data_IF_302705953003
#
_entry.id   IF_302705953003
#
_cell.length_a   1.000
_cell.length_b   1.000
_cell.length_c   1.000
_cell.angle_alpha   90.00
_cell.angle_beta   90.00
_cell.angle_gamma   90.00
#
_symmetry.space_group_name_H-M   'P 1'
#
loop_
_entity.id
_entity.type
_entity.pdbx_description
1 polymer ?
#
# COMPACT_ATOMS: atom_id res chain seq x y z
N UNK A 1 -7.24 -5.23 -20.66
CA UNK A 1 -7.56 -5.74 -19.66
C UNK A 1 -6.36 -5.51 -18.62
N UNK A 2 -4.83 -5.61 -19.16
CA UNK A 2 -3.87 -6.17 -17.86
C UNK A 2 -3.46 -4.32 -17.51
N UNK A 3 -3.95 -3.46 -18.24
CA UNK A 3 -3.94 -1.92 -18.44
C UNK A 3 -5.24 -1.56 -17.26
N UNK A 4 -6.30 -1.96 -17.37
CA UNK A 4 -7.26 -1.43 -16.70
C UNK A 4 -6.55 -2.03 -15.26
N UNK A 5 -6.54 -3.26 -14.93
CA UNK A 5 -6.29 -3.42 -13.44
C UNK A 5 -5.16 -2.91 -13.01
N UNK A 6 -3.97 -2.36 -13.97
CA UNK A 6 -2.66 -1.63 -13.27
C UNK A 6 -3.63 -0.01 -13.37
N UNK A 7 -4.32 0.14 -14.14
CA UNK A 7 -4.51 1.42 -13.72
C UNK A 7 -5.59 1.60 -12.10
N UNK A 8 -6.43 0.57 -12.05
CA UNK A 8 -7.50 0.64 -10.51
C UNK A 8 -6.05 -0.02 -9.50
N UNK A 9 -5.10 -0.55 -10.01
CA UNK A 9 -3.80 -0.72 -8.91
C UNK A 9 -3.40 0.46 -8.29
N UNK A 10 -2.85 1.07 -9.22
CA UNK A 10 -2.39 2.72 -9.21
C UNK A 10 -3.09 3.85 -8.61
N UNK A 11 -4.26 3.66 -8.61
CA UNK A 11 -5.25 4.66 -8.54
C UNK A 11 -5.01 5.36 -6.78
N UNK A 12 -4.55 4.11 -5.95
CA UNK A 12 -4.54 4.77 -4.53
C UNK A 12 -3.52 5.69 -4.09
N UNK A 13 -2.17 5.41 -4.98
CA UNK A 13 -0.79 6.14 -5.01
C UNK A 13 -0.54 7.36 -5.76
N UNK A 14 -1.51 7.33 -6.43
CA UNK A 14 -2.07 8.50 -7.76
C UNK A 14 -2.82 9.25 -6.63
N UNK A 15 -3.44 8.74 -5.92
CA UNK A 15 -4.50 9.90 -4.94
C UNK A 15 -3.58 10.70 -3.96
N UNK A 16 -2.53 10.38 -3.44
CA UNK A 16 -1.57 10.94 -2.72
C UNK A 16 -1.43 12.37 -2.85
N UNK A 17 -1.89 13.42 -2.01
CA UNK A 17 -1.58 14.88 -2.26
C UNK A 17 -0.49 15.39 -1.79
N UNK A 18 0.45 15.90 -2.92
CA UNK A 18 1.76 16.76 -2.34
C UNK A 18 1.78 17.82 -1.47
N UNK A 19 0.50 18.76 -1.57
CA UNK A 19 -0.04 19.71 -1.04
C UNK A 19 -0.57 19.04 0.51
N UNK A 20 -1.33 18.05 0.81
CA UNK A 20 -1.61 17.52 1.87
C UNK A 20 -1.18 17.41 3.33
N UNK A 21 -1.24 17.22 4.20
CA UNK A 21 -0.90 16.94 6.02
C UNK A 21 0.27 15.79 5.11
N UNK A 22 0.99 15.81 5.61
CA UNK A 22 2.20 14.27 5.59
C UNK A 22 1.13 13.62 5.89
N UNK A 23 1.47 13.37 7.28
CA UNK A 23 1.01 12.00 7.84
C UNK A 23 -0.46 11.59 7.54
N UNK A 24 -1.18 12.51 7.84
CA UNK A 24 -2.61 12.48 7.38
C UNK A 24 -2.76 11.57 5.38
N UNK A 25 -2.02 11.94 4.70
CA UNK A 25 -2.01 11.53 3.52
C UNK A 25 -1.23 10.32 3.35
N UNK A 26 -0.41 9.70 4.12
CA UNK A 26 0.30 8.66 4.57
C UNK A 26 -0.79 7.88 5.22
N UNK A 27 -1.65 7.92 6.27
CA UNK A 27 -2.63 7.36 6.76
C UNK A 27 -4.00 7.39 5.79
N UNK A 28 -4.04 8.07 5.01
CA UNK A 28 -5.24 7.99 4.04
C UNK A 28 -5.31 6.99 3.25
N UNK A 29 -3.39 6.63 2.29
CA UNK A 29 -3.08 6.34 1.97
C UNK A 29 -2.97 4.49 1.85
N UNK A 30 -2.61 4.29 3.26
CA UNK A 30 -2.24 2.77 3.77
C UNK A 30 -4.04 2.52 4.22
N UNK A 31 -5.55 3.41 4.23
CA UNK A 31 -6.43 3.12 4.31
C UNK A 31 -7.21 2.59 3.09
N UNK A 32 -6.48 3.67 2.17
CA UNK A 32 -7.21 2.89 1.01
C UNK A 32 -6.68 1.85 -0.10
N UNK A 33 -5.65 1.47 0.24
CA UNK A 33 -4.96 0.38 -0.06
C UNK A 33 -5.51 -1.14 0.64
N UNK A 34 -5.83 -0.93 2.19
CA UNK A 34 -6.26 -2.38 2.99
C UNK A 34 -8.15 -1.88 2.70
N UNK A 35 -8.47 -0.70 2.19
CA UNK A 35 -9.79 -1.49 1.44
C UNK A 35 -9.94 -1.92 0.42
N UNK A 36 -9.16 -1.87 -0.55
CA UNK A 36 -9.19 -2.19 -2.09
C UNK A 36 -8.54 -3.92 -1.72
N UNK A 37 -8.00 -4.35 -0.76
CA UNK A 37 -7.54 -5.24 -0.16
C UNK A 37 -8.23 -6.01 -0.10
N UNK A 38 -9.58 -5.41 0.31
CA UNK A 38 -11.01 -6.46 1.11
C UNK A 38 -12.06 -5.97 -0.03
N UNK A 39 -12.14 -5.13 -0.68
CA UNK A 39 -13.15 -4.99 -1.86
C UNK A 39 -12.78 -6.23 -2.87
N UNK A 40 -11.34 -6.29 -2.93
CA UNK A 40 -11.06 -6.51 -4.76
C UNK A 40 -9.60 -7.50 -4.04
N UNK A 41 -10.15 -8.89 -3.22
CA UNK A 41 -9.27 -9.79 -2.82
C UNK A 41 -8.79 -10.56 -3.81
N UNK A 42 -9.62 -10.70 -4.88
CA UNK A 42 -9.33 -11.83 -6.03
C UNK A 42 -8.19 -11.00 -6.94
N UNK A 43 -8.67 -9.71 -6.99
CA UNK A 43 -7.24 -9.27 -8.16
C UNK A 43 -6.41 -9.01 -7.27
N UNK A 44 -5.80 -8.76 -6.18
CA UNK A 44 -5.18 -8.64 -5.46
C UNK A 44 -4.15 -9.85 -5.62
N UNK A 45 -4.71 -11.16 -5.66
CA UNK A 45 -4.21 -12.23 -5.66
C UNK A 45 -3.66 -12.81 -7.14
N UNK A 46 -4.49 -12.17 -7.75
CA UNK A 46 -4.13 -12.62 -8.77
C UNK A 46 -2.35 -11.46 -9.58
N UNK A 47 -2.86 -9.97 -9.13
CA UNK A 47 -1.71 -9.40 -9.20
C UNK A 47 -0.58 -10.14 -8.81
N UNK A 48 -0.67 -10.36 -7.42
CA UNK A 48 0.49 -10.99 -6.64
C UNK A 48 1.01 -12.45 -7.26
N UNK A 49 0.12 -13.14 -7.53
CA UNK A 49 0.39 -14.51 -8.62
C UNK A 49 1.91 -13.95 -10.07
N UNK A 50 1.19 -12.97 -10.58
CA UNK A 50 1.79 -12.51 -11.82
C UNK A 50 3.30 -12.06 -11.39
N UNK A 51 3.59 -11.67 -10.59
CA UNK A 51 4.82 -10.88 -9.52
C UNK A 51 4.96 -12.04 -9.39
N UNK A 52 4.88 -12.97 -8.37
CA UNK A 52 5.59 -13.95 -8.09
C UNK A 52 6.37 -15.11 -8.71
N UNK A 53 5.48 -14.94 -10.05
CA UNK A 53 6.30 -15.62 -11.10
C UNK A 53 7.44 -14.94 -12.28
N UNK A 54 7.46 -13.77 -11.64
CA UNK A 54 8.88 -12.79 -12.23
C UNK A 54 8.03 -11.74 -13.52
N UNK A 55 6.55 -11.35 -13.37
CA UNK A 55 5.57 -10.66 -13.64
C UNK A 55 5.86 -10.62 -15.32
N UNK A 56 6.05 -12.26 -15.92
CA UNK A 56 5.78 -12.28 -17.36
C UNK A 56 5.18 -12.17 -18.18
N UNK A 57 3.81 -10.88 -17.81
CA UNK A 57 2.83 -10.57 -18.65
C UNK A 57 2.74 -8.82 -18.40
N UNK A 58 3.25 -8.76 -16.78
CA UNK A 58 3.11 -7.21 -16.47
C UNK A 58 4.44 -6.94 -16.25
N UNK A 59 5.10 -7.08 -16.72
CA UNK A 59 6.84 -6.32 -16.71
C UNK A 59 6.73 -4.99 -17.44
N UNK A 60 6.21 -4.74 -18.90
CA UNK A 60 6.07 -3.77 -19.31
C UNK A 60 5.25 -2.35 -18.47
N UNK A 61 4.25 -3.28 -17.94
CA UNK A 61 3.32 -2.15 -17.15
C UNK A 61 4.35 -1.71 -16.22
N UNK A 62 5.08 -2.44 -15.03
CA UNK A 62 5.42 -2.13 -14.17
C UNK A 62 6.56 -0.94 -14.16
N UNK A 63 7.47 -1.12 -15.89
CA UNK A 63 8.33 -0.37 -15.82
C UNK A 63 8.16 1.30 -16.18
N UNK A 64 6.32 1.12 -17.54
CA UNK A 64 6.46 2.08 -17.74
C UNK A 64 5.66 2.93 -16.92
N UNK A 65 4.81 2.02 -16.06
CA UNK A 65 3.72 2.65 -15.55
C UNK A 65 3.85 2.93 -13.76
N UNK A 66 4.16 1.78 -13.29
CA UNK A 66 4.25 1.77 -11.75
C UNK A 66 5.81 2.79 -11.38
N UNK A 67 6.38 2.16 -12.53
CA UNK A 67 8.19 2.63 -11.67
C UNK A 67 7.91 4.31 -11.99
N UNK A 68 7.37 5.40 -12.41
CA UNK A 68 7.67 6.43 -12.48
C UNK A 68 6.66 7.32 -11.67
N UNK A 69 5.38 6.26 -10.93
CA UNK A 69 4.59 7.39 -10.22
C UNK A 69 5.16 6.51 -8.71
N UNK A 70 5.60 5.61 -8.55
CA UNK A 70 6.56 5.35 -7.27
C UNK A 70 7.61 6.36 -6.91
N UNK A 71 8.49 6.78 -8.11
CA UNK A 71 9.64 8.06 -8.30
C UNK A 71 9.27 9.13 -7.78
N UNK A 72 7.71 9.49 -8.75
CA UNK A 72 7.82 10.76 -8.40
C UNK A 72 6.58 10.91 -6.65
N UNK A 73 6.02 9.80 -6.42
CA UNK A 73 5.67 9.73 -4.68
C UNK A 73 6.77 9.59 -3.86
N UNK A 74 7.37 9.09 -3.97
CA UNK A 74 9.32 8.89 -2.97
C UNK A 74 9.44 10.24 -3.05
N UNK A 75 9.64 11.33 -4.16
CA UNK A 75 10.57 12.26 -3.92
C UNK A 75 9.33 13.44 -3.05
N UNK A 76 8.09 12.90 -3.37
CA UNK A 76 7.37 13.57 -2.60
C UNK A 76 7.27 13.72 -1.11
N UNK A 77 7.41 12.34 -0.60
CA UNK A 77 7.76 12.12 0.66
C UNK A 77 8.49 12.40 1.67
N UNK A 78 10.14 11.88 0.51
CA UNK A 78 11.27 12.96 1.14
C UNK A 78 11.43 14.12 1.27
N UNK A 79 10.48 14.97 0.61
CA UNK A 79 10.48 16.27 0.65
C UNK A 79 10.26 16.67 1.85
N UNK A 80 8.97 15.89 2.50
CA UNK A 80 8.25 16.14 3.98
C UNK A 80 9.29 15.82 5.10
N UNK A 81 10.11 14.77 4.21
CA UNK A 81 10.75 14.11 5.49
C UNK A 81 11.94 15.01 5.73
N UNK A 82 12.41 15.84 4.59
CA UNK A 82 13.70 16.38 4.49
C UNK A 82 12.98 17.98 5.44
N UNK A 83 11.81 18.59 5.17
CA UNK A 83 11.17 19.23 5.83
C UNK A 83 11.42 18.86 7.18
N UNK A 84 11.17 18.04 7.94
CA UNK A 84 10.94 17.53 9.02
C UNK A 84 9.23 17.04 9.53
N UNK A 85 8.96 16.88 8.71
CA UNK A 85 7.03 17.13 9.05
C UNK A 85 6.70 15.33 9.12
N UNK A 86 7.72 14.48 8.65
CA UNK A 86 7.99 12.67 9.55
C UNK A 86 9.24 12.62 9.15
N UNK A 87 9.45 11.46 10.17
CA UNK A 87 10.49 10.82 10.56
C UNK A 87 11.34 10.80 9.51
N UNK A 88 12.23 10.68 9.23
CA UNK A 88 13.08 10.01 7.90
C UNK A 88 12.94 8.21 7.98
N UNK A 89 12.76 8.06 7.38
CA UNK A 89 12.87 6.65 6.46
C UNK A 89 13.19 6.51 5.42
N UNK A 90 13.58 5.21 4.44
CA UNK A 90 13.38 5.75 3.32
C UNK A 90 12.69 5.33 2.71
N UNK A 91 11.55 6.23 1.72
CA UNK A 91 10.18 6.54 1.15
C UNK A 91 10.28 4.92 0.15
N UNK A 92 11.01 4.44 -0.60
CA UNK A 92 10.65 3.07 -0.98
C UNK A 92 10.19 2.38 -0.02
N UNK A 93 10.82 1.75 0.66
CA UNK A 93 11.05 0.98 1.77
C UNK A 93 9.65 1.05 2.28
N UNK A 94 9.16 2.50 2.45
CA UNK A 94 7.84 2.50 3.46
C UNK A 94 6.43 2.68 2.62
N UNK A 95 6.64 2.20 1.33
CA UNK A 95 6.01 2.34 0.32
C UNK A 95 5.47 0.71 0.24
N UNK A 96 6.81 -0.46 -0.01
CA UNK A 96 7.11 -1.69 0.62
C UNK A 96 6.41 -2.12 1.45
N UNK A 97 6.72 -1.64 2.40
CA UNK A 97 5.82 -2.09 3.79
C UNK A 97 4.47 -1.91 3.63
N UNK A 98 3.81 -0.33 3.51
CA UNK A 98 2.25 -0.31 2.66
C UNK A 98 1.39 -1.26 2.44
N UNK A 99 2.16 -1.64 1.37
CA UNK A 99 1.53 -2.66 0.14
C UNK A 99 1.89 -4.79 1.01
N UNK A 100 3.11 -4.56 1.32
CA UNK A 100 3.16 -5.39 2.20
C UNK A 100 2.09 -5.71 3.23
N UNK A 101 1.94 -4.73 4.06
CA UNK A 101 0.74 -5.00 5.28
C UNK A 101 -0.46 -4.96 4.82
N UNK A 102 -0.94 -4.03 4.23
CA UNK A 102 -2.55 -4.22 3.57
C UNK A 102 -2.27 -5.36 2.41
N UNK A 103 -1.89 -5.36 1.50
CA UNK A 103 -2.25 -6.57 0.48
C UNK A 103 -2.02 -8.15 1.22
N UNK A 104 -1.66 -8.74 2.39
CA UNK A 104 -1.28 -9.47 3.24
C UNK A 104 -2.71 -9.91 3.60
N UNK A 105 -3.80 -9.07 3.94
CA UNK A 105 -5.38 -9.75 4.02
C UNK A 105 -5.80 -10.12 3.53
N UNK A 106 -5.60 -9.86 1.82
CA UNK A 106 -6.24 -10.56 0.92
C UNK A 106 -5.58 -11.95 0.13
N UNK A 107 -4.31 -11.61 0.44
CA UNK A 107 -3.07 -12.21 -0.09
C UNK A 107 -3.35 -13.79 0.36
N UNK A 108 -2.98 -13.17 1.90
CA UNK A 108 -3.23 -14.73 3.04
C UNK A 108 -4.32 -14.74 3.77
N UNK A 109 -5.37 -14.19 3.42
CA UNK A 109 -6.81 -14.51 3.47
C UNK A 109 -6.60 -15.72 4.12
N UNK A 110 -6.86 -17.02 3.65
CA UNK A 110 -7.22 -18.18 4.44
C UNK A 110 -6.54 -18.45 5.68
N UNK A 111 -4.91 -18.14 5.83
CA UNK A 111 -4.01 -18.33 6.95
C UNK A 111 -5.03 -16.87 7.87
N UNK A 112 -5.20 -15.66 7.17
CA UNK A 112 -5.79 -14.85 8.50
C UNK A 112 -6.72 -14.79 9.05
N UNK A 113 -8.01 -15.35 8.35
CA UNK A 113 -9.61 -16.10 8.81
C UNK A 113 -9.00 -16.92 9.86
N UNK A 114 -8.16 -18.10 9.47
CA UNK A 114 -8.04 -18.69 10.31
C UNK A 114 -7.51 -18.64 12.18
N UNK A 115 -6.34 -17.10 11.90
CA UNK A 115 -5.51 -16.77 12.93
C UNK A 115 -6.89 -16.12 13.98
N UNK A 116 -7.56 -15.72 12.93
CA UNK A 116 -8.27 -14.22 13.74
C UNK A 116 -9.82 -14.56 14.39
N UNK A 117 -10.04 -16.40 13.56
CA UNK A 117 -11.27 -16.61 14.48
C UNK A 117 -11.42 -16.72 15.59
N UNK A 118 -12.82 -16.27 16.43
CA UNK A 118 -13.09 -16.65 17.43
C UNK A 118 -12.13 -14.99 18.24
N UNK A 119 -11.66 -14.17 17.57
CA UNK A 119 -11.21 -12.93 18.16
C UNK A 119 -11.84 -11.70 18.25
N UNK A 120 -11.88 -10.85 18.98
CA UNK A 120 -12.50 -9.75 19.19
C UNK A 120 -12.58 -8.86 18.23
N UNK A 121 -11.37 -8.78 17.67
CA UNK A 121 -10.72 -7.69 16.43
C UNK A 121 -10.62 -8.42 14.72
N UNK A 122 -11.47 -9.70 14.67
CA UNK A 122 -11.44 -9.89 13.42
C UNK A 122 -11.45 -8.98 12.07
N UNK A 123 -12.35 -8.08 12.45
CA UNK A 123 -12.81 -7.44 11.37
C UNK A 123 -12.12 -6.30 11.13
N UNK A 124 -11.48 -5.23 12.52
CA UNK A 124 -11.32 -4.10 12.52
C UNK A 124 -9.96 -3.56 13.12
N UNK A 125 -9.50 -4.76 13.23
CA UNK A 125 -8.00 -4.81 14.34
C UNK A 125 -7.35 -4.11 13.38
N UNK A 126 -7.15 -4.69 11.86
CA UNK A 126 -5.88 -4.00 10.87
C UNK A 126 -6.41 -2.82 10.55
N UNK A 127 -7.39 -2.20 10.58
CA UNK A 127 -7.46 -0.35 10.33
C UNK A 127 -6.41 0.56 11.63
N UNK A 128 -7.03 -0.46 13.41
CA UNK A 128 -6.27 0.26 14.10
C UNK A 128 -4.66 -0.04 14.32
N UNK A 129 -4.19 -1.49 13.91
CA UNK A 129 -3.44 -1.77 14.38
C UNK A 129 -2.36 -0.77 13.21
N UNK A 130 -2.18 -0.88 11.75
CA UNK A 130 -1.40 -0.09 10.36
C UNK A 130 -1.81 1.13 10.46
N UNK A 131 -2.65 2.22 11.35
CA UNK A 131 -2.64 3.51 11.42
C UNK A 131 -1.73 3.66 12.80
N UNK A 132 -1.72 3.17 13.96
CA UNK A 132 -1.02 3.14 14.94
C UNK A 132 0.41 2.91 14.37
N UNK A 133 0.61 1.75 13.38
CA UNK A 133 2.15 1.32 13.27
C UNK A 133 3.08 2.55 12.00
N UNK A 134 2.04 2.88 11.32
CA UNK A 134 2.57 4.39 10.57
C UNK A 134 2.55 5.49 10.93
N UNK A 135 1.62 5.36 12.20
CA UNK A 135 1.83 7.00 12.80
C UNK A 135 2.66 7.03 14.01
N UNK A 136 3.37 5.71 14.30
CA UNK A 136 4.74 5.74 15.49
C UNK A 136 5.79 5.68 14.72
N UNK A 137 5.79 5.01 13.31
CA UNK A 137 6.75 5.16 12.73
C UNK A 137 6.98 6.71 11.90
N UNK A 138 6.26 7.17 11.71
CA UNK A 138 6.70 8.75 10.64
C UNK A 138 6.82 9.84 11.42
N UNK A 139 6.11 9.50 13.51
CA UNK A 139 6.03 11.08 13.95
C UNK A 139 7.48 11.25 14.11
N UNK A 140 7.57 12.71 13.73
CA UNK A 140 9.19 13.02 13.83
C UNK A 140 9.87 13.16 15.65
#
# INVERSE_FOLDING_TARGET
LLSQLMETWLDPLVTLDPDGDPLTEILNYVQRKLDMARELPRESRLFAGEILQGAPRMAPHLEADLKPLVDEKCSVIKSWMDKGHLAAVDPRHLIFSIWATTQHYADFEAQVSVLLRDTAQAQDGADGYLATLFTRLLSP
#
